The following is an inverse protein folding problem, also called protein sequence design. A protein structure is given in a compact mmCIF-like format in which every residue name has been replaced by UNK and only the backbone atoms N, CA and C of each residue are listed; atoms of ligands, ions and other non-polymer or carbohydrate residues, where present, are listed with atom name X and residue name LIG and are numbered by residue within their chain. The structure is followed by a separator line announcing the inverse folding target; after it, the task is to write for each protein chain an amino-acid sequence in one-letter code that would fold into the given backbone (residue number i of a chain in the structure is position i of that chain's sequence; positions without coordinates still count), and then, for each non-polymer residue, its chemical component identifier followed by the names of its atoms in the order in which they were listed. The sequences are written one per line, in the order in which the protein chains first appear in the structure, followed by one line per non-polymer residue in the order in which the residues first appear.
data_IF_839878422498
#
_entry.id   IF_839878422498
#
_cell.length_a   1.000
_cell.length_b   1.000
_cell.length_c   1.000
_cell.angle_alpha   90.00
_cell.angle_beta   90.00
_cell.angle_gamma   90.00
#
_symmetry.space_group_name_H-M   'P 1'
#
loop_
_entity.id
_entity.type
_entity.pdbx_description
1 polymer ?
#
# COMPACT_ATOMS: atom_id res chain seq x y z
N UNK A 1 -7.59 10.98 -8.72
CA UNK A 1 -6.36 10.61 -8.93
C UNK A 1 -6.70 9.38 -10.13
N UNK A 2 -6.20 8.99 -10.73
CA UNK A 2 -6.55 8.19 -12.62
C UNK A 2 -5.85 6.98 -11.78
N UNK A 3 -6.62 5.71 -11.26
CA UNK A 3 -6.16 4.30 -10.70
C UNK A 3 -5.71 3.82 -12.03
N UNK A 4 -6.22 3.49 -13.31
CA UNK A 4 -6.22 3.38 -14.41
C UNK A 4 -4.82 3.30 -15.52
N UNK A 5 -4.19 4.53 -15.08
CA UNK A 5 -2.75 4.56 -15.81
C UNK A 5 -1.71 3.78 -14.91
N UNK A 6 -1.61 3.17 -14.25
CA UNK A 6 -0.71 2.30 -13.97
C UNK A 6 -1.24 0.72 -14.27
N UNK A 7 -2.52 0.33 -14.01
CA UNK A 7 -3.37 -0.99 -14.53
C UNK A 7 -4.51 -0.83 -14.54
N UNK A 8 -4.48 -1.21 -16.24
CA UNK A 8 -5.71 -1.32 -16.57
C UNK A 8 -6.91 -2.12 -15.97
N UNK A 9 -8.25 -0.96 -15.73
CA UNK A 9 -9.29 -1.42 -14.76
C UNK A 9 -8.83 -1.36 -13.29
N UNK A 10 -7.89 -0.86 -13.18
CA UNK A 10 -7.65 -1.39 -11.25
C UNK A 10 -8.80 -0.12 -10.74
N UNK A 11 -9.95 -0.50 -9.68
CA UNK A 11 -10.74 0.29 -9.00
C UNK A 11 -10.15 1.43 -7.93
N UNK A 12 -10.91 2.67 -8.65
CA UNK A 12 -10.33 3.73 -7.96
C UNK A 12 -10.71 3.91 -6.31
N UNK A 13 -11.89 3.27 -5.90
CA UNK A 13 -12.12 2.73 -4.55
C UNK A 13 -10.99 1.82 -3.71
N UNK A 14 -10.15 1.40 -4.50
CA UNK A 14 -9.40 0.86 -3.76
C UNK A 14 -7.80 1.85 -3.53
N UNK A 15 -8.31 2.65 -4.14
CA UNK A 15 -6.65 3.20 -4.19
C UNK A 15 -6.95 4.81 -2.37
N UNK A 16 -5.84 4.91 -2.43
CA UNK A 16 -4.13 4.41 -2.66
C UNK A 16 -4.01 2.98 -1.71
N UNK A 17 -3.15 2.50 -3.03
CA UNK A 17 -2.81 0.81 -2.40
C UNK A 17 -1.32 0.74 -2.50
N UNK A 18 -0.64 0.37 -1.58
CA UNK A 18 0.64 -0.17 -1.82
C UNK A 18 0.96 -1.86 -1.28
N UNK A 19 1.60 -1.88 -2.43
CA UNK A 19 2.18 -3.48 -2.41
C UNK A 19 3.73 -3.23 -1.97
N UNK A 20 3.64 -4.33 -0.97
CA UNK A 20 5.37 -4.73 -0.64
C UNK A 20 5.88 -6.05 -1.29
N UNK A 21 6.35 -6.30 -2.13
CA UNK A 21 7.52 -7.25 -2.87
C UNK A 21 8.83 -7.67 -1.58
N UNK A 22 9.28 -8.97 -1.11
CA UNK A 22 10.40 -9.43 -0.90
C UNK A 22 10.97 -10.84 -1.39
N UNK A 23 11.85 -10.94 -2.14
CA UNK A 23 12.24 -12.43 -2.50
C UNK A 23 11.34 -12.77 -3.83
N UNK A 24 10.98 -12.09 -4.36
CA UNK A 24 9.49 -12.38 -5.59
C UNK A 24 8.64 -12.30 -4.92
N UNK A 25 8.39 -12.29 -3.47
CA UNK A 25 6.81 -12.92 -3.40
C UNK A 25 6.22 -11.69 -2.65
N UNK A 26 4.57 -11.56 -3.11
CA UNK A 26 4.59 -10.58 -2.10
C UNK A 26 4.03 -10.75 -0.53
N UNK A 27 4.86 -9.94 0.03
CA UNK A 27 4.84 -9.99 1.43
C UNK A 27 3.61 -9.35 2.39
N UNK A 28 3.15 -8.03 1.63
CA UNK A 28 1.91 -7.45 2.28
C UNK A 28 1.36 -6.76 0.98
N UNK A 29 -0.28 -6.63 1.26
CA UNK A 29 -0.42 -6.31 0.37
C UNK A 29 -1.77 -4.91 1.21
N UNK A 30 -2.15 -3.45 1.09
CA UNK A 30 -2.91 -2.32 2.01
C UNK A 30 -3.40 -1.61 0.54
N UNK A 31 -4.59 -2.07 0.57
CA UNK A 31 -5.74 -1.36 -0.14
C UNK A 31 -6.01 -0.71 1.01
N UNK A 32 -6.58 0.87 0.72
CA UNK A 32 -6.41 2.03 1.06
C UNK A 32 -5.82 2.24 2.04
N UNK A 33 -5.51 3.06 3.15
CA UNK A 33 -5.01 3.68 3.77
C UNK A 33 -5.29 3.28 5.08
N UNK A 34 -7.19 2.51 5.32
CA UNK A 34 -7.83 2.62 6.43
C UNK A 34 -6.94 1.83 7.77
N UNK A 35 -6.14 0.94 6.97
CA UNK A 35 -5.30 0.40 8.15
C UNK A 35 -3.60 0.53 8.17
N UNK A 36 -3.50 2.11 8.20
CA UNK A 36 -2.28 2.40 8.24
C UNK A 36 -3.09 3.87 8.47
N UNK A 37 -3.27 4.05 9.56
CA UNK A 37 -4.21 5.57 10.16
C UNK A 37 -4.90 6.56 9.22
N UNK A 38 -5.46 6.11 8.05
CA UNK A 38 -6.59 6.43 6.73
C UNK A 38 -5.63 7.43 6.33
N UNK A 39 -6.43 8.92 6.10
CA UNK A 39 -5.75 9.68 5.63
C UNK A 39 -4.33 10.62 6.32
N UNK A 40 -4.27 10.69 7.36
CA UNK A 40 -3.41 10.84 8.75
C UNK A 40 -2.11 9.49 8.23
N UNK A 41 -2.17 9.00 7.33
CA UNK A 41 -1.13 8.17 7.24
C UNK A 41 0.25 8.95 6.80
N UNK A 42 1.49 8.72 8.31
CA UNK A 42 2.84 9.18 7.81
C UNK A 42 4.23 8.38 7.69
N UNK A 43 5.50 8.88 7.56
CA UNK A 43 6.64 8.76 7.36
C UNK A 43 6.38 7.32 8.74
N UNK A 44 6.45 7.85 9.69
CA UNK A 44 6.45 6.51 10.95
C UNK A 44 5.19 5.64 10.53
N UNK A 45 3.78 5.53 10.14
CA UNK A 45 3.58 4.30 10.17
C UNK A 45 4.05 3.95 8.74
N UNK A 46 4.89 4.25 8.14
CA UNK A 46 5.53 3.41 6.39
C UNK A 46 6.73 2.48 7.32
N UNK A 47 7.63 3.19 7.82
CA UNK A 47 8.79 2.30 8.84
C UNK A 47 8.00 1.94 9.75
N UNK A 48 7.23 1.41 10.47
CA UNK A 48 6.51 0.44 11.44
C UNK A 48 6.23 -0.30 10.06
N UNK A 49 5.46 -0.25 9.20
CA UNK A 49 4.89 -0.88 8.19
C UNK A 49 6.26 -2.20 7.59
N UNK A 50 7.11 -1.66 7.29
CA UNK A 50 8.47 -2.06 6.99
C UNK A 50 9.51 -3.08 7.51
N UNK A 51 9.14 -2.33 9.12
CA UNK A 51 9.68 -3.07 10.32
C UNK A 51 9.54 -4.53 10.44
N UNK A 52 7.76 -5.26 10.06
CA UNK A 52 7.02 -5.56 10.15
C UNK A 52 6.55 -6.99 9.18
N UNK A 53 7.36 -6.91 7.80
CA UNK A 53 7.55 -7.00 6.61
C UNK A 53 8.80 -7.58 6.72
N UNK A 54 9.54 -7.25 7.92
CA UNK A 54 11.37 -7.48 7.63
C UNK A 54 11.81 -6.91 6.44
N UNK A 55 11.63 -5.59 6.00
CA UNK A 55 12.58 -5.14 4.89
C UNK A 55 13.35 -4.08 5.90
#
# INVERSE_FOLDING_TARGET
MRADLCIEGYPEKNTPTILVYKDGDIKRQIVTLAQLNGVRTGLRDLERLLVEVGA
#
